data_IF_766692043675
#
_entry.id   IF_766692043675
#
_cell.length_a   1.000
_cell.length_b   1.000
_cell.length_c   1.000
_cell.angle_alpha   90.00
_cell.angle_beta   90.00
_cell.angle_gamma   90.00
#
_symmetry.space_group_name_H-M   'P 1'
#
loop_
_entity.id
_entity.type
_entity.pdbx_description
1 polymer ?
#
# COMPACT_ATOMS: atom_id res chain seq x y z
N UNK A 1 17.72 -28.86 -4.98
CA UNK A 1 16.51 -27.82 -6.05
C UNK A 1 15.26 -28.83 -5.84
N UNK A 2 15.14 -29.83 -6.89
CA UNK A 2 13.95 -31.01 -6.97
C UNK A 2 13.23 -30.26 -5.86
N UNK A 3 14.04 -31.84 -4.27
CA UNK A 3 13.43 -31.90 -3.33
C UNK A 3 12.95 -30.91 -2.74
N UNK A 4 13.51 -29.73 -2.91
CA UNK A 4 12.95 -28.07 -1.97
C UNK A 4 11.65 -27.81 -2.74
N UNK A 5 12.29 -28.23 -4.29
CA UNK A 5 10.77 -27.56 -4.82
C UNK A 5 9.40 -28.51 -4.34
N UNK A 6 9.65 -30.02 -4.44
CA UNK A 6 8.91 -30.63 -4.46
C UNK A 6 7.76 -30.83 -3.03
N UNK A 7 9.07 -30.38 -1.70
CA UNK A 7 8.59 -29.54 -0.53
C UNK A 7 7.45 -28.81 -0.37
N UNK A 8 8.00 -27.50 -1.16
CA UNK A 8 7.69 -26.06 -1.22
C UNK A 8 6.28 -26.85 -1.79
N UNK A 9 6.59 -27.03 -2.84
CA UNK A 9 4.16 -27.29 -3.36
C UNK A 9 3.33 -28.42 -2.76
N UNK A 10 4.16 -29.53 -1.89
CA UNK A 10 3.46 -29.94 -0.59
C UNK A 10 3.03 -29.49 0.35
N UNK A 11 3.73 -28.19 0.95
CA UNK A 11 3.68 -27.57 2.00
C UNK A 11 2.36 -26.35 1.23
N UNK A 12 2.49 -25.78 0.12
CA UNK A 12 1.76 -24.44 -0.51
C UNK A 12 -0.28 -25.80 -1.00
N UNK A 13 0.07 -26.61 -1.20
CA UNK A 13 -1.48 -27.14 -1.34
C UNK A 13 -1.73 -27.78 0.00
N UNK A 14 -1.14 -28.41 0.83
CA UNK A 14 -2.08 -28.51 2.13
C UNK A 14 -2.37 -27.42 2.94
N UNK A 15 -1.57 -26.07 3.08
CA UNK A 15 -1.24 -25.69 3.89
C UNK A 15 -1.83 -24.20 3.08
N UNK A 16 -2.01 -23.63 1.83
CA UNK A 16 -2.19 -22.45 1.49
C UNK A 16 -3.05 -22.44 0.92
N UNK A 17 -3.91 -23.48 0.69
CA UNK A 17 -4.77 -23.33 -0.89
C UNK A 17 -6.28 -23.44 -0.40
N UNK A 18 -7.69 -22.95 -0.84
CA UNK A 18 -8.46 -23.09 -0.76
C UNK A 18 -9.31 -24.22 -0.86
N UNK A 19 -8.48 -25.18 -1.62
CA UNK A 19 -8.84 -26.85 -1.50
C UNK A 19 -8.66 -27.50 -0.58
N UNK A 20 -7.44 -27.37 0.39
CA UNK A 20 -6.92 -27.97 1.66
C UNK A 20 -8.29 -27.89 2.88
N UNK A 21 -8.33 -26.14 2.34
CA UNK A 21 -9.24 -25.71 3.61
C UNK A 21 -10.93 -26.35 3.50
N UNK A 22 -11.21 -26.53 2.20
CA UNK A 22 -12.58 -27.41 2.05
C UNK A 22 -12.92 -28.87 2.29
N UNK A 23 -11.39 -29.77 1.81
CA UNK A 23 -11.37 -31.15 2.00
C UNK A 23 -11.28 -31.15 3.55
N UNK A 24 -10.41 -30.25 4.55
CA UNK A 24 -10.49 -30.30 6.01
C UNK A 24 -11.90 -30.21 6.52
N UNK A 25 -12.25 -29.11 6.02
CA UNK A 25 -13.58 -28.58 6.29
C UNK A 25 -15.15 -29.77 6.39
N UNK A 26 -14.59 -30.76 5.02
CA UNK A 26 -15.49 -31.88 4.79
C UNK A 26 -15.49 -32.78 5.97
N UNK A 27 -14.41 -32.87 6.65
CA UNK A 27 -14.13 -33.89 7.59
C UNK A 27 -14.73 -33.96 9.14
N UNK A 28 -15.49 -35.10 9.61
CA UNK A 28 -16.18 -35.56 10.46
C UNK A 28 -15.61 -34.76 11.90
N UNK A 29 -14.02 -34.61 11.77
CA UNK A 29 -13.99 -33.64 13.17
C UNK A 29 -13.40 -32.69 12.60
N UNK A 30 -13.17 -31.67 13.02
CA UNK A 30 -13.03 -30.13 12.60
C UNK A 30 -12.04 -29.41 13.86
N UNK A 31 -10.71 -29.78 13.74
CA UNK A 31 -9.74 -28.98 13.92
C UNK A 31 -9.58 -27.46 13.68
N UNK A 32 -10.81 -26.59 14.27
CA UNK A 32 -11.00 -25.08 14.05
C UNK A 32 -9.32 -24.18 14.20
N UNK A 33 -8.46 -25.03 14.77
CA UNK A 33 -7.38 -24.16 14.77
C UNK A 33 -6.32 -24.27 13.76
N UNK A 34 -6.46 -25.75 13.18
CA UNK A 34 -5.73 -25.99 11.77
C UNK A 34 -6.58 -25.44 10.65
N UNK A 35 -7.58 -25.06 10.60
CA UNK A 35 -8.54 -24.47 9.88
C UNK A 35 -8.32 -23.02 9.23
N UNK A 36 -8.71 -22.67 10.71
CA UNK A 36 -7.92 -20.91 10.64
C UNK A 36 -6.31 -20.54 10.07
N UNK A 37 -5.71 -21.71 10.91
CA UNK A 37 -3.92 -21.65 9.94
C UNK A 37 -3.99 -21.47 8.11
N UNK A 38 -5.31 -22.38 7.46
CA UNK A 38 -4.87 -22.65 6.62
C UNK A 38 -5.20 -21.25 5.63
N UNK A 39 -6.44 -21.29 6.41
CA UNK A 39 -7.46 -19.65 5.84
C UNK A 39 -6.08 -18.43 6.31
N UNK A 40 -5.18 -18.32 6.94
CA UNK A 40 -4.08 -17.21 7.57
C UNK A 40 -3.04 -16.88 6.60
N UNK A 41 -2.71 -18.25 6.34
CA UNK A 41 -1.36 -18.55 5.21
C UNK A 41 -1.62 -18.17 3.75
N UNK A 42 -2.87 -18.81 3.21
CA UNK A 42 -3.45 -18.25 2.31
C UNK A 42 -3.79 -16.99 1.72
N UNK A 43 -4.32 -16.11 2.93
CA UNK A 43 -4.31 -14.53 2.90
C UNK A 43 -3.29 -14.20 3.19
N UNK A 44 -2.47 -14.54 3.59
CA UNK A 44 -0.80 -13.90 4.06
C UNK A 44 0.04 -13.82 2.54
N UNK A 45 -0.38 -15.05 2.11
CA UNK A 45 0.81 -15.21 1.16
C UNK A 45 0.09 -14.31 0.07
N UNK A 46 -1.39 -13.88 -0.48
CA UNK A 46 -1.25 -12.71 -1.21
C UNK A 46 -1.07 -11.15 -0.74
N UNK A 47 -1.18 -11.06 1.19
CA UNK A 47 -0.44 -10.02 1.36
C UNK A 47 0.97 -10.17 0.73
N UNK A 48 1.88 -10.47 1.09
CA UNK A 48 3.59 -11.13 0.70
C UNK A 48 3.72 -10.59 -0.74
N UNK A 49 2.62 -11.78 -1.39
CA UNK A 49 2.42 -10.80 -2.89
C UNK A 49 2.83 -9.42 -3.50
N UNK A 50 2.10 -9.48 -3.07
CA UNK A 50 1.37 -7.84 -2.86
C UNK A 50 2.43 -6.95 -2.74
N UNK A 51 3.22 -7.04 -1.16
CA UNK A 51 4.33 -6.60 -1.08
C UNK A 51 5.73 -6.23 -1.65
N UNK A 52 6.36 -7.66 -1.91
CA UNK A 52 7.10 -7.96 -2.99
C UNK A 52 6.80 -7.59 -4.95
N UNK A 53 5.90 -7.70 -4.92
CA UNK A 53 4.94 -6.92 -6.55
C UNK A 53 5.33 -5.47 -6.34
N UNK A 54 4.76 -4.76 -5.27
CA UNK A 54 5.04 -3.17 -5.06
C UNK A 54 6.78 -3.15 -5.55
N UNK A 55 7.89 -3.79 -4.67
CA UNK A 55 8.59 -3.51 -4.17
C UNK A 55 9.84 -3.67 -6.01
N UNK A 56 9.21 -5.17 -6.10
CA UNK A 56 9.96 -5.23 -7.37
C UNK A 56 9.56 -4.17 -9.07
N UNK A 57 8.46 -3.72 -8.64
CA UNK A 57 7.64 -2.85 -9.38
C UNK A 57 7.03 -3.62 -11.14
N UNK A 58 6.09 -4.60 -9.97
CA UNK A 58 5.84 -5.51 -11.04
C UNK A 58 4.09 -5.09 -10.67
N UNK A 59 3.56 -4.23 -11.30
CA UNK A 59 2.26 -3.80 -11.42
C UNK A 59 1.18 -4.59 -11.93
N UNK A 60 1.93 -5.58 -12.47
CA UNK A 60 0.65 -6.88 -12.86
C UNK A 60 0.25 -7.75 -12.36
N UNK A 61 1.18 -7.75 -11.60
CA UNK A 61 0.73 -8.78 -10.10
C UNK A 61 0.06 -7.85 -9.23
N UNK A 62 0.19 -6.67 -9.00
CA UNK A 62 -0.23 -5.66 -7.54
C UNK A 62 -1.82 -6.11 -8.40
N UNK A 63 -2.07 -5.85 -9.41
CA UNK A 63 -3.53 -5.45 -10.29
C UNK A 63 -3.90 -6.82 -9.72
N UNK A 64 -3.05 -8.40 -10.06
CA UNK A 64 -4.09 -10.01 -10.11
C UNK A 64 -4.07 -9.90 -8.73
N UNK A 65 -3.70 -9.10 -7.10
CA UNK A 65 -3.79 -9.34 -6.01
C UNK A 65 -5.06 -8.48 -5.55
N UNK A 66 -5.07 -7.58 -6.37
CA UNK A 66 -6.10 -6.19 -5.92
C UNK A 66 -7.60 -7.07 -6.45
N UNK A 67 -7.60 -7.17 -8.16
CA UNK A 67 -8.52 -8.45 -8.23
C UNK A 67 -8.89 -9.54 -7.30
N UNK A 68 -8.53 -10.04 -6.60
CA UNK A 68 -8.71 -11.25 -5.15
C UNK A 68 -8.97 -10.50 -3.93
N UNK A 69 -8.71 -9.76 -3.79
CA UNK A 69 -8.71 -8.72 -2.21
C UNK A 69 -10.31 -7.95 -2.86
N UNK A 70 -10.52 -7.61 -4.04
CA UNK A 70 -11.56 -6.77 -4.61
C UNK A 70 -13.20 -8.12 -3.97
N UNK A 71 -12.76 -9.39 -4.23
CA UNK A 71 -13.88 -10.28 -3.92
C UNK A 71 -13.88 -10.52 -2.18
N UNK A 72 -12.56 -10.48 -1.93
CA UNK A 72 -12.89 -10.77 -0.69
C UNK A 72 -13.31 -9.41 0.13
N UNK A 73 -13.33 -8.12 0.12
CA UNK A 73 -13.51 -7.39 0.29
C UNK A 73 -15.32 -6.96 0.37
N UNK A 74 -15.68 -7.65 -0.66
CA UNK A 74 -17.33 -8.08 -0.76
C UNK A 74 -18.01 -8.52 0.38
N UNK A 75 -17.14 -9.35 0.75
CA UNK A 75 -17.84 -10.21 2.18
C UNK A 75 -18.51 -8.68 3.29
N UNK A 76 -19.92 -9.52 3.82
CA UNK A 76 -20.65 -8.38 4.31
C UNK A 76 -20.30 -8.36 5.77
N UNK A 77 -20.28 -6.75 6.13
CA UNK A 77 -19.28 -6.63 7.15
C UNK A 77 -17.97 -6.62 7.46
N UNK A 78 -17.40 -6.23 5.90
CA UNK A 78 -15.69 -5.98 5.47
C UNK A 78 -16.32 -4.67 4.78
N UNK A 79 -15.32 -4.12 3.79
CA UNK A 79 -14.74 -3.63 3.25
C UNK A 79 -15.28 -3.11 1.72
N UNK A 80 -16.81 -2.88 1.84
CA UNK A 80 -17.34 -3.35 0.29
C UNK A 80 -16.88 -2.07 -0.26
N UNK A 81 -16.98 -0.58 0.24
CA UNK A 81 -16.71 0.70 -0.39
C UNK A 81 -15.37 0.48 -1.03
N UNK A 82 -13.97 -0.14 -0.39
CA UNK A 82 -12.79 -0.12 -1.33
C UNK A 82 -13.11 -1.48 -2.25
N UNK A 83 -14.00 -2.28 -2.34
CA UNK A 83 -14.30 -3.38 -3.17
C UNK A 83 -14.87 -2.62 -4.61
N UNK A 84 -15.74 -1.68 -4.26
CA UNK A 84 -16.28 -0.74 -5.39
C UNK A 84 -15.31 -0.38 -6.01
N UNK A 85 -14.44 1.05 -5.33
CA UNK A 85 -13.43 1.64 -5.80
C UNK A 85 -12.57 0.56 -6.87
N UNK A 86 -12.01 -0.48 -6.22
CA UNK A 86 -11.01 -0.97 -7.18
C UNK A 86 -11.95 -1.79 -8.19
N UNK A 87 -13.10 -1.66 -7.96
CA UNK A 87 -14.00 -3.18 -9.34
C UNK A 87 -14.24 -1.71 -10.16
N UNK A 88 -14.55 -0.39 -10.01
CA UNK A 88 -14.79 0.94 -11.20
C UNK A 88 -13.26 0.89 -11.57
N UNK A 89 -12.38 1.24 -10.62
CA UNK A 89 -10.98 1.64 -11.04
C UNK A 89 -10.42 0.30 -12.33
N UNK A 90 -10.48 -0.79 -11.60
CA UNK A 90 -10.40 -1.85 -13.03
C UNK A 90 -10.86 -2.42 -13.60
N UNK A 91 -12.39 -1.69 -13.73
CA UNK A 91 -13.47 -1.32 -15.03
C UNK A 91 -13.15 -0.24 -16.25
N UNK A 92 -12.60 0.68 -15.23
CA UNK A 92 -12.15 1.89 -16.20
C UNK A 92 -10.75 1.52 -17.11
N UNK A 93 -10.25 0.70 -16.32
CA UNK A 93 -8.38 0.50 -16.88
C UNK A 93 -8.95 -0.77 -18.40
N UNK A 94 -10.02 -1.28 -18.24
CA UNK A 94 -10.31 -2.25 -19.10
C UNK A 94 -11.04 -1.80 -20.26
N UNK A 95 -11.70 -0.12 -20.31
CA UNK A 95 -12.24 0.08 -21.46
C UNK A 95 -11.31 1.33 -21.73
N UNK A 96 -9.62 1.46 -21.28
CA UNK A 96 -8.46 2.56 -21.65
C UNK A 96 -7.83 2.04 -22.90
N UNK A 97 -7.97 2.37 -24.06
CA UNK A 97 -6.44 1.94 -25.23
C UNK A 97 -5.36 1.54 -24.54
N UNK A 98 -4.72 0.69 -25.31
CA UNK A 98 -3.36 -0.01 -24.52
C UNK A 98 -2.43 0.84 -24.04
N UNK A 99 -2.08 1.94 -24.95
CA UNK A 99 -1.37 3.38 -24.36
C UNK A 99 -1.53 3.68 -23.25
N UNK A 100 -3.07 4.07 -23.12
CA UNK A 100 -2.94 5.07 -22.03
C UNK A 100 -3.17 4.03 -20.82
N UNK A 101 -3.71 3.06 -21.18
CA UNK A 101 -3.60 1.99 -20.32
C UNK A 101 -2.26 1.57 -19.64
N UNK A 102 -1.18 1.58 -20.55
CA UNK A 102 -0.14 0.82 -19.97
C UNK A 102 0.54 2.15 -19.36
N UNK A 103 0.24 3.57 -19.93
CA UNK A 103 0.61 4.99 -19.22
C UNK A 103 0.41 5.36 -17.83
N UNK A 104 -1.07 5.12 -17.28
CA UNK A 104 -1.50 5.18 -15.68
C UNK A 104 -1.01 3.96 -15.43
N UNK A 105 -0.91 2.65 -15.87
CA UNK A 105 -0.36 1.64 -14.66
C UNK A 105 1.61 1.91 -14.15
N UNK A 106 1.94 2.15 -15.23
CA UNK A 106 3.17 2.64 -15.54
C UNK A 106 3.66 4.33 -14.45
N UNK A 107 2.38 4.78 -14.32
CA UNK A 107 2.79 5.81 -13.29
C UNK A 107 2.02 5.31 -11.45
N UNK A 108 1.67 4.02 -11.19
CA UNK A 108 1.21 3.75 -10.06
C UNK A 108 2.43 3.63 -8.54
N UNK A 109 3.46 2.95 -9.42
CA UNK A 109 4.99 2.19 -9.00
C UNK A 109 5.84 3.82 -9.53
N UNK A 110 6.82 4.07 -8.24
CA UNK A 110 7.74 4.94 -8.65
C UNK A 110 8.78 4.35 -8.25
N UNK A 111 10.15 4.24 -8.44
CA UNK A 111 11.44 4.26 -8.20
C UNK A 111 12.66 5.52 -8.56
N UNK A 112 12.51 6.63 -7.44
CA UNK A 112 12.83 7.44 -7.56
C UNK A 112 14.61 7.33 -7.29
N UNK A 113 15.19 5.72 -6.75
CA UNK A 113 16.48 4.98 -7.01
C UNK A 113 17.12 4.94 -7.97
N UNK A 114 16.09 4.14 -8.64
CA UNK A 114 16.49 3.54 -9.65
C UNK A 114 17.40 2.27 -9.72
N UNK A 115 17.35 1.48 -8.24
CA UNK A 115 17.84 0.92 -7.56
C UNK A 115 17.09 -0.73 -7.59
N UNK A 116 17.30 -2.23 -7.71
CA UNK A 116 15.97 -3.02 -7.91
C UNK A 116 15.41 -2.97 -6.79
N UNK A 117 14.09 -3.57 -6.49
CA UNK A 117 13.35 -4.12 -5.14
C UNK A 117 13.22 -2.53 -4.75
N UNK A 118 12.96 -1.35 -5.13
CA UNK A 118 12.95 0.00 -4.31
C UNK A 118 11.71 0.93 -5.05
N UNK A 119 10.81 0.43 -5.67
CA UNK A 119 9.59 0.52 -6.40
C UNK A 119 8.64 0.62 -4.59
N UNK A 120 8.06 1.90 -4.83
CA UNK A 120 7.34 2.09 -4.06
C UNK A 120 5.68 2.85 -4.27
N UNK A 121 4.44 2.61 -3.77
CA UNK A 121 3.48 3.21 -4.20
C UNK A 121 3.61 4.86 -4.64
N UNK A 122 3.31 5.41 -5.65
CA UNK A 122 3.23 7.25 -5.85
C UNK A 122 2.71 7.72 -4.70
N UNK A 123 1.08 7.04 -4.12
CA UNK A 123 0.35 7.69 -3.36
C UNK A 123 1.64 8.09 -1.84
N UNK A 124 2.79 7.01 -1.73
CA UNK A 124 3.25 7.32 0.14
C UNK A 124 4.42 7.83 -0.95
N UNK A 125 4.70 8.42 -2.12
CA UNK A 125 5.54 9.30 -2.70
C UNK A 125 4.83 10.92 -2.39
N UNK A 126 3.48 10.91 -3.15
CA UNK A 126 2.73 11.98 -2.58
C UNK A 126 2.55 11.94 -1.15
N UNK A 127 2.09 11.63 -0.56
CA UNK A 127 2.37 12.17 0.95
C UNK A 127 3.48 12.48 1.86
N UNK A 128 4.59 11.71 1.14
CA UNK A 128 5.81 12.28 1.67
C UNK A 128 6.03 13.56 0.91
N UNK A 129 5.48 13.77 -0.47
CA UNK A 129 5.78 15.86 -0.40
C UNK A 129 4.57 16.57 0.05
N UNK A 130 3.31 16.19 0.63
CA UNK A 130 2.55 16.87 1.23
C UNK A 130 3.36 16.95 2.36
N UNK A 131 3.94 16.15 3.19
CA UNK A 131 4.56 16.39 5.04
C UNK A 131 5.34 17.51 4.73
N UNK A 132 6.34 17.64 3.61
CA UNK A 132 7.09 18.71 3.20
C UNK A 132 6.55 20.34 3.19
N UNK A 133 5.31 19.94 2.06
CA UNK A 133 4.71 20.81 2.06
C UNK A 133 4.21 21.76 2.84
N UNK A 134 3.56 20.68 3.94
CA UNK A 134 2.59 21.56 4.95
C UNK A 134 3.43 21.79 6.09
N UNK A 135 4.45 20.95 6.52
CA UNK A 135 5.36 20.93 7.88
C UNK A 135 6.36 21.70 7.79
N UNK A 136 7.10 21.95 6.81
CA UNK A 136 8.51 21.74 6.96
C UNK A 136 9.15 23.15 5.54
N UNK A 137 8.47 23.33 4.51
CA UNK A 137 8.08 24.34 3.58
C UNK A 137 6.91 25.65 3.77
N UNK A 138 6.62 25.34 4.71
CA UNK A 138 4.51 26.39 5.08
C UNK A 138 5.61 27.80 5.28
N UNK A 139 4.89 28.64 4.97
CA UNK A 139 5.33 29.84 5.63
C UNK A 139 4.43 30.17 6.71
N UNK A 140 5.18 30.59 7.55
CA UNK A 140 4.95 31.19 8.73
C UNK A 140 4.14 32.57 8.61
N UNK A 141 2.63 32.73 9.64
CA UNK A 141 1.59 33.62 9.95
C UNK A 141 1.31 34.38 8.47
N UNK A 142 1.08 35.91 8.47
CA UNK A 142 0.03 36.39 6.63
C UNK A 142 1.06 35.91 5.52
N UNK A 143 2.42 35.15 5.53
CA UNK A 143 2.62 35.06 4.46
C UNK A 143 2.11 33.39 3.84
N UNK A 144 1.84 32.91 4.63
CA UNK A 144 0.86 31.22 4.19
C UNK A 144 -0.09 31.73 2.81
N UNK A 145 -0.03 31.71 1.97
CA UNK A 145 -0.91 31.52 0.49
C UNK A 145 -0.36 30.21 -0.22
N UNK A 146 -2.02 29.93 -1.27
CA UNK A 146 -1.64 29.28 -2.14
C UNK A 146 -0.03 29.79 -3.31
N UNK A 147 -0.35 30.28 -3.30
CA UNK A 147 0.78 31.23 -4.34
C UNK A 147 2.17 30.70 -3.90
N UNK A 148 2.75 31.18 -3.12
CA UNK A 148 3.84 30.23 -2.23
C UNK A 148 4.12 28.93 -2.44
N UNK A 149 2.73 28.09 -1.42
CA UNK A 149 2.80 26.57 -1.62
C UNK A 149 2.82 25.61 -3.19
N UNK A 150 2.65 26.66 -3.69
CA UNK A 150 2.49 26.15 -5.31
C UNK A 150 4.10 26.34 -5.80
N UNK A 151 4.41 27.53 -5.77
CA UNK A 151 5.58 27.94 -6.13
C UNK A 151 7.22 26.54 -5.17
N UNK A 152 6.91 26.89 -3.90
CA UNK A 152 8.26 25.85 -3.29
C UNK A 152 7.49 24.23 -3.81
N UNK A 153 6.78 23.86 -3.57
CA UNK A 153 6.47 22.16 -4.48
C UNK A 153 7.17 22.12 -5.73
N UNK A 154 7.53 22.80 -6.83
CA UNK A 154 8.24 22.06 -7.39
C UNK A 154 9.81 22.23 -7.10
N UNK A 155 10.07 23.25 -6.19
CA UNK A 155 11.54 23.14 -5.37
C UNK A 155 11.79 22.12 -4.62
N UNK A 156 10.80 21.37 -4.26
CA UNK A 156 11.11 20.16 -2.81
C UNK A 156 12.38 19.71 -2.94
N UNK A 157 12.69 19.14 -3.66
CA UNK A 157 13.99 18.19 -4.22
C UNK A 157 15.07 19.11 -4.17
N UNK A 158 15.09 20.17 -4.61
CA UNK A 158 16.22 21.05 -5.16
C UNK A 158 16.80 21.50 -3.12
N UNK A 159 15.70 22.23 -2.75
CA UNK A 159 15.56 22.84 -1.23
C UNK A 159 16.11 21.40 -0.53
N UNK A 160 15.68 20.50 -1.08
CA UNK A 160 16.09 18.83 0.15
C UNK A 160 17.81 18.66 -0.31
N UNK A 161 18.14 19.03 -1.57
CA UNK A 161 19.47 18.50 -1.72
C UNK A 161 20.53 19.71 -1.18
N UNK A 162 20.13 21.15 -1.28
CA UNK A 162 21.09 22.29 -1.19
C UNK A 162 20.34 22.10 0.67
N UNK A 163 19.74 21.56 1.44
CA UNK A 163 19.71 21.23 2.81
C UNK A 163 20.79 20.39 3.44
N UNK A 164 21.30 19.20 2.59
CA UNK A 164 21.92 18.27 2.25
C UNK A 164 23.11 18.57 2.73
N UNK A 165 23.37 19.68 1.31
CA UNK A 165 25.32 20.14 1.65
C UNK A 165 25.03 20.60 2.17
N UNK A 166 24.47 21.62 3.35
CA UNK A 166 24.35 22.23 4.42
C UNK A 166 25.10 21.43 5.72
N UNK A 167 23.58 20.12 5.66
CA UNK A 167 24.21 19.52 6.97
C UNK A 167 25.52 18.38 6.81
N UNK A 168 26.21 18.39 5.66
CA UNK A 168 27.80 17.20 5.41
C UNK A 168 28.14 18.70 5.45
N UNK A 169 28.64 20.00 5.07
CA UNK A 169 29.55 21.01 5.24
C UNK A 169 29.81 20.95 6.55
N UNK A 170 28.83 21.16 7.55
CA UNK A 170 28.62 21.66 8.87
C UNK A 170 28.85 20.45 9.41
N UNK A 171 29.19 19.70 9.38
CA UNK A 171 28.90 17.69 10.03
C UNK A 171 27.73 18.31 11.57
N UNK A 172 26.47 18.91 10.56
CA UNK A 172 25.36 18.38 11.48
C UNK A 172 24.83 16.84 11.60
N UNK A 173 25.04 16.06 12.60
CA UNK A 173 24.67 15.01 12.69
C UNK A 173 23.57 14.22 12.11
N UNK A 174 23.37 13.62 11.17
CA UNK A 174 21.67 13.57 10.46
C UNK A 174 21.53 12.72 11.26
N UNK A 175 20.28 13.16 11.82
CA UNK A 175 19.46 12.21 12.77
C UNK A 175 19.70 11.45 12.26
N UNK A 176 20.00 9.97 12.98
CA UNK A 176 19.64 8.77 12.79
C UNK A 176 19.62 8.33 11.80
N UNK A 177 19.72 7.97 10.62
CA UNK A 177 19.87 7.34 9.23
C UNK A 177 20.10 6.21 9.10
N UNK A 178 20.15 5.59 10.04
CA UNK A 178 20.29 3.91 10.67
C UNK A 178 19.53 3.45 11.09
N UNK A 179 18.34 3.58 10.76
CA UNK A 179 17.16 2.18 11.31
C UNK A 179 17.87 1.24 11.36
N UNK A 180 18.91 0.44 12.44
CA UNK A 180 18.95 -0.64 12.80
C UNK A 180 17.83 -1.35 12.55
N UNK A 181 17.92 -2.38 11.74
CA UNK A 181 16.37 -3.44 12.27
C UNK A 181 17.24 -4.58 13.01
N UNK A 182 16.40 -4.37 13.92
CA UNK A 182 16.92 -5.27 15.12
C UNK A 182 17.28 -6.98 14.64
N UNK A 183 18.17 -7.34 15.12
CA UNK A 183 18.61 -9.08 15.05
C UNK A 183 17.14 -10.04 15.05
N UNK A 184 15.92 -10.16 15.04
CA UNK A 184 15.19 -10.79 15.21
C UNK A 184 14.97 -12.37 15.40
N UNK A 185 16.10 -12.79 14.66
CA UNK A 185 16.51 -14.43 14.77
C UNK A 185 15.97 -15.37 15.84
N UNK A 186 16.19 -15.04 17.05
CA UNK A 186 15.88 -15.45 18.09
C UNK A 186 14.08 -15.44 18.21
N UNK A 187 13.51 -14.44 17.73
CA UNK A 187 12.36 -14.31 18.20
C UNK A 187 11.41 -15.25 17.28
N UNK A 188 12.22 -15.24 15.88
CA UNK A 188 11.46 -16.09 14.50
C UNK A 188 11.65 -18.04 15.53
N UNK A 189 13.10 -17.54 15.94
CA UNK A 189 13.08 -19.50 16.29
C UNK A 189 12.60 -19.60 17.78
N UNK A 190 12.17 -18.73 18.44
CA UNK A 190 11.00 -18.98 19.88
C UNK A 190 9.51 -19.54 19.21
N UNK A 191 9.42 -18.65 17.61
CA UNK A 191 7.71 -18.72 17.24
C UNK A 191 7.88 -19.75 16.15
N UNK A 192 8.70 -20.32 15.48
CA UNK A 192 8.72 -21.73 15.12
C UNK A 192 8.67 -22.52 15.95
N UNK A 193 9.30 -22.63 17.36
CA UNK A 193 9.37 -23.75 18.05
C UNK A 193 7.91 -23.69 18.63
N UNK A 194 7.69 -22.40 19.30
CA UNK A 194 6.16 -22.86 19.41
C UNK A 194 5.18 -22.98 18.77
N UNK A 195 5.18 -22.84 17.23
CA UNK A 195 4.18 -23.13 16.34
C UNK A 195 3.87 -24.84 16.06
N UNK A 196 5.34 -25.66 16.49
CA UNK A 196 5.75 -26.81 16.05
C UNK A 196 5.53 -27.46 17.54
N UNK A 197 5.60 -27.04 18.60
CA UNK A 197 5.08 -27.51 19.69
C UNK A 197 3.35 -27.47 19.87
N UNK A 198 2.92 -26.45 19.07
CA UNK A 198 1.65 -26.48 19.40
C UNK A 198 1.23 -26.71 18.03
N UNK A 199 1.61 -27.33 17.15
CA UNK A 199 0.88 -28.29 15.93
C UNK A 199 0.07 -27.49 14.96
N UNK A 200 0.07 -25.90 15.02
CA UNK A 200 -1.02 -25.32 14.61
C UNK A 200 -1.19 -25.68 13.06
N UNK A 201 0.19 -25.86 12.52
CA UNK A 201 -0.26 -26.66 10.83
C UNK A 201 -0.52 -27.95 10.54
N UNK A 202 -1.07 -28.75 11.80
CA UNK A 202 -1.48 -29.82 11.52
C UNK A 202 -2.51 -30.46 12.18
N UNK A 203 -3.42 -31.13 11.11
CA UNK A 203 -4.59 -31.62 11.50
C UNK A 203 -4.63 -32.35 13.02
N UNK A 204 -4.94 -32.20 13.94
CA UNK A 204 -5.25 -32.62 15.56
C UNK A 204 -6.63 -33.38 16.06
N UNK A 205 -6.81 -34.69 15.73
CA UNK A 205 -8.32 -34.92 16.29
C UNK A 205 -8.60 -34.70 17.61
N UNK A 206 -8.25 -34.56 18.60
CA UNK A 206 -8.40 -34.45 20.12
C UNK A 206 -7.80 -32.93 20.30
N UNK A 207 -7.73 -32.15 19.98
CA UNK A 207 -6.62 -30.55 20.17
C UNK A 207 -7.84 -29.67 21.51
N UNK A 208 -7.35 -29.57 22.55
CA UNK A 208 -7.15 -28.85 24.17
C UNK A 208 -7.87 -27.73 23.78
N UNK A 209 -8.98 -27.49 23.65
CA UNK A 209 -9.36 -25.66 23.67
C UNK A 209 -10.25 -25.69 22.11
N UNK A 210 -10.29 -26.40 21.39
CA UNK A 210 -10.49 -26.42 19.73
C UNK A 210 -12.34 -25.70 19.99
N UNK A 211 -12.79 -26.01 21.18
CA UNK A 211 -14.30 -25.99 21.92
C UNK A 211 -14.63 -24.21 21.72
N UNK A 212 -13.35 -24.00 22.09
CA UNK A 212 -13.00 -22.16 22.42
C UNK A 212 -12.55 -21.26 21.32
N UNK A 213 -12.34 -22.21 20.58
CA UNK A 213 -11.98 -21.40 19.29
C UNK A 213 -13.43 -21.34 18.40
N UNK A 214 -13.24 -20.00 17.55
CA UNK A 214 -14.41 -19.55 16.56
C UNK A 214 -13.57 -19.86 15.46
N UNK A 215 -14.65 -20.63 14.27
CA UNK A 215 -13.97 -20.44 13.29
C UNK A 215 -14.01 -19.13 12.42
N UNK A 216 -12.68 -18.90 11.81
CA UNK A 216 -12.64 -17.02 11.11
C UNK A 216 -13.59 -17.63 9.34
N UNK A 217 -13.84 -16.53 9.21
CA UNK A 217 -14.88 -16.08 7.83
C UNK A 217 -13.76 -16.46 6.70
N UNK A 218 -14.08 -17.76 5.92
CA UNK A 218 -13.17 -17.83 4.80
C UNK A 218 -14.45 -16.25 3.73
N UNK A 219 -13.25 -15.14 3.50
CA UNK A 219 -13.49 -13.37 3.20
C UNK A 219 -13.73 -13.86 1.04
N UNK A 220 -12.95 -15.00 1.01
CA UNK A 220 -12.65 -15.58 -0.63
C UNK A 220 -14.34 -16.07 -0.99
N UNK A 221 -14.44 -16.84 -0.12
CA UNK A 221 -15.13 -17.86 -0.62
C UNK A 221 -16.92 -17.01 -0.39
N UNK A 222 -17.58 -16.47 0.72
CA UNK A 222 -17.90 -15.56 1.05
C UNK A 222 -18.41 -14.09 -0.04
N UNK A 223 -17.23 -13.71 -0.36
CA UNK A 223 -16.80 -12.91 -1.16
C UNK A 223 -17.57 -12.76 -2.76
N UNK A 224 -17.09 -14.23 -3.02
CA UNK A 224 -17.43 -14.30 -4.51
C UNK A 224 -19.00 -15.06 -4.46
N UNK A 225 -19.83 -15.43 -3.41
CA UNK A 225 -21.15 -15.06 -3.66
C UNK A 225 -21.92 -14.00 -4.31
N UNK A 226 -21.43 -12.28 -3.61
CA UNK A 226 -21.75 -11.82 -4.03
C UNK A 226 -22.75 -11.23 -5.16
N UNK A 227 -21.52 -11.81 -6.28
CA UNK A 227 -21.66 -11.14 -7.83
C UNK A 227 -22.84 -12.23 -8.16
N UNK A 228 -23.51 -13.24 -7.46
CA UNK A 228 -24.68 -14.06 -7.78
C UNK A 228 -25.80 -13.52 -7.07
N UNK A 229 -25.71 -12.14 -6.56
CA UNK A 229 -26.27 -11.47 -5.51
C UNK A 229 -27.44 -10.61 -5.96
N UNK A 230 -28.66 -10.59 -6.23
CA UNK A 230 -29.69 -9.85 -7.00
C UNK A 230 -29.60 -7.99 -6.09
N UNK A 231 -28.65 -8.03 -4.75
CA UNK A 231 -28.22 -6.43 -4.60
C UNK A 231 -27.06 -6.26 -5.87
N UNK A 232 -26.14 -7.30 -6.06
CA UNK A 232 -24.82 -6.71 -7.32
C UNK A 232 -25.93 -6.79 -9.10
N UNK A 233 -26.33 -7.47 -9.21
CA UNK A 233 -27.01 -7.25 -9.96
C UNK A 233 -27.87 -6.00 -10.73
N UNK A 234 -28.31 -5.78 -9.37
CA UNK A 234 -29.28 -4.03 -8.86
C UNK A 234 -28.31 -2.60 -9.05
N UNK A 235 -27.07 -3.44 -8.70
CA UNK A 235 -26.33 -2.00 -8.53
C UNK A 235 -24.90 -1.79 -9.65
N UNK A 236 -25.16 -2.76 -10.26
CA UNK A 236 -23.53 -2.52 -11.86
C UNK A 236 -25.01 -2.77 -12.91
N UNK A 237 -26.06 -3.07 -13.03
CA UNK A 237 -27.15 -2.61 -14.30
C UNK A 237 -26.65 -1.71 -14.91
N UNK A 238 -26.38 -1.21 -15.65
CA UNK A 238 -26.50 -0.05 -16.49
C UNK A 238 -27.63 0.37 -16.36
N UNK A 239 -27.77 2.06 -15.67
CA UNK A 239 -29.07 3.03 -15.73
C UNK A 239 -28.94 3.39 -16.86
N UNK A 240 -30.83 3.49 -17.47
CA UNK A 240 -30.93 3.42 -18.31
C UNK A 240 -31.67 5.30 -18.57
N UNK A 241 -31.44 5.70 -17.27
CA UNK A 241 -31.96 7.38 -17.07
C UNK A 241 -30.81 8.21 -17.45
N UNK A 242 -31.15 8.88 -18.48
CA UNK A 242 -30.32 9.88 -19.39
C UNK A 242 -30.17 10.83 -18.33
N UNK A 243 -28.89 11.12 -18.03
CA UNK A 243 -28.32 12.32 -17.20
C UNK A 243 -28.77 13.37 -18.46
N UNK A 244 -29.74 14.41 -18.32
CA UNK A 244 -29.63 15.28 -18.77
C UNK A 244 -28.65 16.81 -17.75
N UNK A 245 -28.10 17.49 -18.57
CA UNK A 245 -26.87 18.63 -18.50
C UNK A 245 -28.18 19.56 -18.64
N UNK A 246 -28.93 20.02 -17.77
CA UNK A 246 -29.69 20.94 -17.52
C UNK A 246 -28.86 22.54 -17.91
N UNK A 247 -27.24 22.64 -17.79
CA UNK A 247 -26.55 23.78 -17.88
C UNK A 247 -26.46 24.33 -16.28
N UNK A 248 -25.33 25.35 -16.39
CA UNK A 248 -25.31 26.03 -15.14
C UNK A 248 -26.69 26.97 -15.04
N UNK A 249 -27.23 26.66 -13.62
CA UNK A 249 -28.46 27.90 -13.68
C UNK A 249 -27.56 29.27 -13.42
N UNK A 250 -28.12 30.11 -14.30
CA UNK A 250 -27.94 31.51 -14.13
C UNK A 250 -27.77 31.88 -12.75
N UNK A 251 -27.38 32.35 -11.92
CA UNK A 251 -27.32 32.92 -10.66
C UNK A 251 -26.64 32.32 -9.28
N UNK A 252 -26.28 31.17 -9.61
CA UNK A 252 -24.87 30.48 -9.09
C UNK A 252 -23.10 31.16 -9.60
N UNK A 253 -23.17 32.47 -9.45
CA UNK A 253 -22.14 33.53 -9.69
C UNK A 253 -21.84 33.08 -7.45
N UNK A 254 -20.98 32.06 -7.68
CA UNK A 254 -20.27 31.31 -6.11
C UNK A 254 -19.21 32.95 -6.08
N UNK A 255 -19.91 33.47 -4.87
CA UNK A 255 -18.96 34.19 -4.10
C UNK A 255 -18.17 33.14 -3.67
N UNK A 256 -16.80 33.30 -4.07
CA UNK A 256 -15.75 32.05 -3.02
C UNK A 256 -16.29 32.60 -1.77
N UNK A 257 -16.63 31.35 -1.08
CA UNK A 257 -16.69 31.46 0.17
C UNK A 257 -15.71 31.16 0.86
N UNK A 258 -15.52 32.38 1.76
CA UNK A 258 -14.11 32.14 2.67
C UNK A 258 -14.61 31.68 3.58
N UNK A 259 -15.32 31.03 4.22
CA UNK A 259 -15.64 29.98 4.65
C UNK A 259 -15.10 28.79 4.43
N UNK A 260 -14.24 28.12 3.81
CA UNK A 260 -13.19 27.62 3.13
C UNK A 260 -11.78 27.82 4.39
N UNK A 261 -11.19 29.12 4.25
CA UNK A 261 -10.31 29.48 4.83
C UNK A 261 -10.74 29.13 7.02
N UNK A 262 -11.72 28.96 7.51
CA UNK A 262 -12.53 28.84 8.62
C UNK A 262 -12.13 26.85 9.18
N UNK A 263 -12.31 26.34 7.91
CA UNK A 263 -12.18 24.62 7.64
C UNK A 263 -10.64 24.48 8.39
N UNK A 264 -9.99 25.25 7.51
CA UNK A 264 -8.17 24.83 7.91
C UNK A 264 -7.88 25.81 9.17
N UNK A 265 -8.56 26.12 9.46
CA UNK A 265 -8.49 26.49 11.00
C UNK A 265 -8.14 25.78 12.31
N UNK A 266 -9.29 24.59 11.58
CA UNK A 266 -9.22 23.54 13.24
C UNK A 266 -8.49 22.00 13.00
N UNK A 267 -7.52 22.31 11.45
CA UNK A 267 -6.59 21.50 11.17
C UNK A 267 -5.29 21.90 11.00
N UNK A 268 -5.60 23.56 11.01
CA UNK A 268 -4.21 24.36 11.82
C UNK A 268 -4.13 24.32 13.04
N UNK A 269 -4.49 24.43 13.83
CA UNK A 269 -4.23 24.38 15.09
C UNK A 269 -4.00 22.72 15.64
N UNK A 270 -4.09 21.60 15.17
CA UNK A 270 -3.77 20.18 15.32
C UNK A 270 -2.12 20.62 15.00
N UNK A 271 -1.86 21.38 13.49
CA UNK A 271 -0.57 21.13 12.98
C UNK A 271 0.20 22.06 13.77
N UNK A 272 -0.54 23.18 14.03
CA UNK A 272 0.71 24.18 14.69
C UNK A 272 1.80 23.51 16.19
N UNK A 273 1.07 22.78 16.58
CA UNK A 273 1.44 22.20 17.83
C UNK A 273 2.27 20.98 17.51
N UNK A 274 2.22 20.43 16.14
CA UNK A 274 3.52 19.08 15.67
C UNK A 274 5.20 19.72 15.52
N UNK A 275 5.40 19.17 17.04
CA UNK A 275 7.02 19.49 16.40
C UNK A 275 7.41 18.79 16.03
N UNK A 276 8.31 18.98 14.59
CA UNK A 276 9.05 17.38 13.83
C UNK A 276 9.99 17.22 14.33
N UNK A 277 9.53 15.75 14.50
CA UNK A 277 10.68 14.94 15.32
C UNK A 277 11.89 14.21 14.14
N UNK A 278 12.66 14.02 15.04
CA UNK A 278 14.36 13.24 14.22
C UNK A 278 13.72 12.29 12.97
N UNK A 279 12.50 11.24 13.53
CA UNK A 279 12.08 10.37 12.59
C UNK A 279 10.83 11.22 11.13
N UNK A 280 10.17 12.38 11.83
CA UNK A 280 9.88 12.58 10.81
C UNK A 280 10.51 13.50 9.07
N UNK A 281 11.87 14.10 9.92
CA UNK A 281 13.01 14.41 9.22
C UNK A 281 14.04 13.12 8.51
N UNK A 282 13.93 12.02 9.40
CA UNK A 282 14.54 11.12 9.18
C UNK A 282 14.35 10.93 7.47
N UNK A 283 15.50 10.36 6.59
CA UNK A 283 15.45 10.28 5.13
C UNK A 283 15.29 8.73 5.48
N UNK A 284 14.19 8.10 4.57
CA UNK A 284 13.94 6.92 4.41
C UNK A 284 14.79 6.37 3.56
N UNK A 285 15.89 5.60 3.90
CA UNK A 285 16.92 4.52 3.16
C UNK A 285 16.78 4.01 1.77
N UNK A 286 15.39 4.50 1.52
CA UNK A 286 14.61 4.39 0.49
C UNK A 286 14.57 5.30 -0.74
N UNK A 287 14.98 6.25 -0.17
CA UNK A 287 14.80 7.83 -1.15
C UNK A 287 16.26 7.82 -2.21
N UNK A 288 16.34 8.70 -3.19
CA UNK A 288 17.31 8.43 -3.83
C UNK A 288 18.56 9.84 -2.91
N UNK A 289 19.98 9.69 -3.09
CA UNK A 289 20.53 10.79 -3.45
C UNK A 289 20.53 10.91 -4.83
N UNK A 290 20.05 11.98 -5.23
CA UNK A 290 20.51 12.52 -6.48
C UNK A 290 22.02 12.75 -6.69
N UNK A 291 22.50 12.43 -6.95
CA UNK A 291 24.02 12.77 -7.20
C UNK A 291 24.12 12.83 -9.01
N UNK A 292 22.82 13.93 -9.24
CA UNK A 292 22.95 14.60 -10.85
C UNK A 292 24.04 15.36 -11.09
N UNK A 293 24.99 15.73 -10.26
CA UNK A 293 25.96 16.95 -10.38
C UNK A 293 27.36 15.59 -10.18
N UNK A 294 28.02 15.40 -11.11
CA UNK A 294 29.19 15.14 -11.32
C UNK A 294 29.66 13.45 -12.33
N UNK A 295 28.69 13.38 -12.99
CA UNK A 295 28.76 12.12 -14.25
C UNK A 295 29.57 12.46 -15.48
N UNK A 296 29.63 13.80 -16.19
CA UNK A 296 29.57 14.51 -17.10
C UNK A 296 30.73 15.10 -16.85
N UNK A 297 31.71 14.78 -15.92
CA UNK A 297 33.10 15.84 -16.16
C UNK A 297 33.82 14.78 -17.31
N UNK A 298 34.29 15.06 -18.50
CA UNK A 298 34.70 15.03 -19.57
C UNK A 298 35.99 14.63 -19.26
N UNK A 299 36.54 13.11 -18.90
CA UNK A 299 37.87 12.46 -19.14
C UNK A 299 39.21 13.48 -19.96
N UNK A 300 39.77 14.18 -19.44
CA UNK A 300 40.59 15.34 -19.58
C UNK A 300 41.63 14.24 -19.79
N UNK A 301 41.47 14.09 -21.53
CA UNK A 301 43.06 13.88 -22.17
C UNK A 301 44.09 14.59 -21.59
N UNK A 302 45.41 13.66 -21.23
CA UNK A 302 46.75 14.70 -21.40
C UNK A 302 47.38 13.69 -19.99
N UNK A 303 48.31 12.90 -19.85
CA UNK A 303 49.56 12.70 -21.25
C UNK A 303 50.88 11.78 -20.34
N UNK A 304 51.50 11.10 -20.63
CA UNK A 304 52.74 10.19 -20.13
C UNK A 304 52.73 9.05 -19.38
#
# INVERSE_FOLDING_TARGET
MDEFNSVALQVYNKLFTSAAYEECLDSETKDKVFLNSILYNRDALLYWLFCMSIKAGDIGRVVLVLRVWMVMMRTPKTMPKYADAIFETLGRLQSFNPVLRKFFLHNWLVNLTGKPFRFKEIDLLQEHLNFWLKIIYNAKGVNKSWKWLAMISVCIYSLRDAMKTVQSAFQIPSLGVRHTVPDMSAEISLLADNLKNEKTQECVVTRDGNDSVDLVRDLLAEGSKYANSKSAFSKFKKSTDIIENLGFREGLTGVVDESTEDQLGEEADDILDYEPTGEDLSLDAEEPLYDFIDTLAPESAADV
#
